data_IF_644665100739
#
_entry.id   IF_644665100739
#
_cell.length_a   1.000
_cell.length_b   1.000
_cell.length_c   1.000
_cell.angle_alpha   90.00
_cell.angle_beta   90.00
_cell.angle_gamma   90.00
#
_symmetry.space_group_name_H-M   'P 1'
#
loop_
_entity.id
_entity.type
_entity.pdbx_description
1 polymer ?
#
# COMPACT_ATOMS: atom_id res chain seq x y z
N UNK A 1 -31.34 2.24 -13.67
CA UNK A 1 -30.31 1.44 -12.61
C UNK A 1 -29.12 1.53 -13.64
N UNK A 2 -27.81 0.56 -12.96
CA UNK A 2 -26.49 0.67 -13.78
C UNK A 2 -26.27 -0.39 -14.82
N UNK A 3 -27.02 -1.19 -15.04
CA UNK A 3 -27.58 -2.30 -15.84
C UNK A 3 -28.00 -1.70 -17.38
N UNK A 4 -28.92 -0.15 -16.81
CA UNK A 4 -30.24 0.23 -17.80
C UNK A 4 -28.70 1.38 -18.66
N UNK A 5 -28.48 2.13 -18.12
CA UNK A 5 -27.22 2.96 -18.21
C UNK A 5 -26.17 2.09 -18.90
N UNK A 6 -25.60 1.08 -18.56
CA UNK A 6 -24.55 0.15 -19.45
C UNK A 6 -24.99 0.15 -21.02
N UNK A 7 -26.78 -0.55 -20.93
CA UNK A 7 -26.97 -0.63 -22.24
C UNK A 7 -27.11 0.40 -23.08
N UNK A 8 -27.32 1.71 -22.28
CA UNK A 8 -27.37 2.96 -23.11
C UNK A 8 -26.28 3.52 -23.66
N UNK A 9 -25.25 3.13 -22.79
CA UNK A 9 -23.38 4.01 -23.02
C UNK A 9 -22.50 2.97 -23.68
N UNK A 10 -22.68 1.30 -23.22
CA UNK A 10 -21.82 0.82 -23.82
C UNK A 10 -20.33 0.55 -22.57
N UNK A 11 -20.42 1.53 -21.77
CA UNK A 11 -19.42 1.96 -20.87
C UNK A 11 -20.30 2.63 -19.85
N UNK A 12 -19.16 2.04 -18.75
CA UNK A 12 -19.82 2.91 -17.45
C UNK A 12 -18.35 3.81 -16.77
N UNK A 13 -18.41 5.20 -16.02
CA UNK A 13 -17.33 5.78 -14.88
C UNK A 13 -18.06 6.26 -13.75
N UNK A 14 -17.75 6.30 -12.82
CA UNK A 14 -17.88 7.55 -12.30
C UNK A 14 -18.56 8.56 -12.47
N UNK A 15 -17.61 9.40 -13.58
CA UNK A 15 -17.99 10.96 -14.21
C UNK A 15 -19.48 10.13 -15.03
N UNK A 16 -19.79 9.60 -15.87
CA UNK A 16 -20.56 8.99 -16.75
C UNK A 16 -22.54 9.17 -15.70
N UNK A 17 -21.81 8.38 -14.93
CA UNK A 17 -23.04 7.96 -13.81
C UNK A 17 -23.15 9.48 -12.91
N UNK A 18 -22.22 10.08 -13.14
CA UNK A 18 -22.51 11.34 -12.20
C UNK A 18 -23.03 12.33 -12.79
N UNK A 19 -23.30 12.27 -14.29
CA UNK A 19 -23.85 13.30 -15.10
C UNK A 19 -25.41 12.72 -15.54
N UNK A 20 -25.81 11.95 -14.99
CA UNK A 20 -27.62 11.19 -15.42
C UNK A 20 -27.69 11.68 -14.00
N UNK A 21 -28.45 12.63 -13.74
CA UNK A 21 -29.65 13.58 -12.69
C UNK A 21 -30.71 12.09 -12.06
N UNK A 22 -30.97 11.58 -12.93
CA UNK A 22 -32.14 10.60 -12.47
C UNK A 22 -31.70 9.22 -11.48
N UNK A 23 -30.32 9.16 -11.16
CA UNK A 23 -29.68 8.06 -10.56
C UNK A 23 -29.05 8.41 -9.20
N UNK A 24 -28.84 7.81 -8.51
CA UNK A 24 -27.70 7.13 -7.53
C UNK A 24 -26.37 8.22 -7.78
N UNK A 25 -25.75 9.21 -7.35
CA UNK A 25 -24.01 9.14 -7.44
C UNK A 25 -23.38 8.22 -7.57
N UNK A 26 -22.05 7.76 -8.14
CA UNK A 26 -20.45 7.10 -8.08
C UNK A 26 -20.47 7.21 -7.03
N UNK A 27 -20.61 8.29 -5.76
CA UNK A 27 -20.32 8.04 -4.38
C UNK A 27 -21.65 7.26 -3.73
N UNK A 28 -22.54 7.52 -4.38
CA UNK A 28 -23.97 6.85 -3.60
C UNK A 28 -23.56 5.15 -3.88
N UNK A 29 -23.34 4.66 -5.14
CA UNK A 29 -22.96 3.50 -5.90
C UNK A 29 -21.68 2.75 -5.00
N UNK A 30 -20.86 3.59 -4.36
CA UNK A 30 -19.32 3.32 -3.89
C UNK A 30 -19.91 3.35 -2.29
N UNK A 31 -20.64 3.70 -1.37
CA UNK A 31 -21.18 3.90 -0.25
C UNK A 31 -21.79 2.50 0.31
N UNK A 32 -22.66 2.16 -1.02
CA UNK A 32 -23.44 1.23 -0.82
C UNK A 32 -23.13 -0.28 -1.20
N UNK A 33 -22.11 -0.13 -2.06
CA UNK A 33 -21.55 -1.79 -2.54
C UNK A 33 -19.82 -1.74 -2.20
N UNK A 34 -19.43 -0.89 -1.59
CA UNK A 34 -18.17 -0.53 -0.89
C UNK A 34 -16.72 -0.50 -1.88
N UNK A 35 -17.59 -0.11 -3.09
CA UNK A 35 -16.78 -0.23 -4.32
C UNK A 35 -17.75 0.22 -5.65
N UNK A 36 -17.28 0.91 -6.36
CA UNK A 36 -17.97 0.98 -7.46
C UNK A 36 -17.92 -0.26 -8.86
N UNK A 37 -16.51 -0.49 -8.86
CA UNK A 37 -15.94 -1.82 -9.55
C UNK A 37 -17.36 -3.33 -8.66
N UNK A 38 -17.11 -3.26 -7.42
CA UNK A 38 -18.28 -4.14 -6.98
C UNK A 38 -19.82 -3.90 -7.43
N UNK A 39 -20.07 -2.96 -7.77
CA UNK A 39 -21.11 -1.91 -8.27
C UNK A 39 -21.47 -2.68 -9.76
N UNK A 40 -19.91 -2.75 -10.46
CA UNK A 40 -20.20 -3.38 -11.69
C UNK A 40 -20.20 -4.69 -11.88
N UNK A 41 -19.47 -5.12 -11.11
CA UNK A 41 -19.75 -6.73 -11.46
C UNK A 41 -21.15 -7.34 -10.98
N UNK A 42 -21.50 -6.85 -9.84
CA UNK A 42 -22.49 -7.23 -9.66
C UNK A 42 -23.93 -7.10 -10.67
N UNK A 43 -23.46 -6.44 -11.72
CA UNK A 43 -24.37 -5.95 -13.06
C UNK A 43 -23.28 -7.19 -14.37
N UNK A 44 -22.57 -7.75 -13.74
CA UNK A 44 -21.53 -8.37 -15.26
C UNK A 44 -20.99 -7.40 -15.81
N UNK A 45 -20.81 -6.25 -15.59
CA UNK A 45 -19.93 -4.98 -16.08
C UNK A 45 -18.63 -5.31 -15.77
N UNK A 46 -17.51 -5.55 -16.88
CA UNK A 46 -15.71 -5.29 -16.56
C UNK A 46 -15.70 -3.91 -16.80
N UNK A 47 -15.37 -3.05 -16.09
CA UNK A 47 -14.96 -1.55 -16.88
C UNK A 47 -13.12 -2.20 -17.37
N UNK A 48 -13.09 -0.61 -17.89
CA UNK A 48 -11.46 -0.43 -18.42
C UNK A 48 -10.39 -0.63 -17.31
N UNK A 49 -9.21 -0.89 -18.01
CA UNK A 49 -8.02 -0.37 -17.17
C UNK A 49 -7.47 0.30 -16.17
N UNK A 50 -7.82 1.47 -16.82
CA UNK A 50 -7.99 2.79 -16.36
C UNK A 50 -8.96 3.05 -14.69
N UNK A 51 -10.30 2.62 -14.68
CA UNK A 51 -11.43 2.64 -13.89
C UNK A 51 -10.32 1.68 -12.72
N UNK A 52 -10.31 0.11 -12.88
CA UNK A 52 -9.68 -0.10 -12.03
C UNK A 52 -8.23 0.26 -11.25
N UNK A 53 -7.31 0.85 -12.28
CA UNK A 53 -6.49 1.66 -11.40
C UNK A 53 -6.46 2.83 -10.71
N UNK A 54 -7.60 3.54 -11.23
CA UNK A 54 -8.07 4.60 -10.20
C UNK A 54 -8.74 4.56 -8.84
N UNK A 55 -9.46 3.52 -8.81
CA UNK A 55 -10.20 3.12 -7.35
C UNK A 55 -8.89 2.36 -6.51
N UNK A 56 -7.91 1.19 -7.40
CA UNK A 56 -7.09 0.81 -6.44
C UNK A 56 -5.90 1.72 -5.88
N UNK A 57 -5.84 2.86 -6.96
CA UNK A 57 -4.46 3.75 -6.36
C UNK A 57 -5.80 4.46 -5.01
N UNK A 58 -7.03 4.75 -5.33
CA UNK A 58 -7.90 5.97 -4.03
C UNK A 58 -7.31 4.85 -2.77
N UNK A 59 -8.03 3.54 -3.21
CA UNK A 59 -7.79 2.25 -1.65
C UNK A 59 -6.20 2.52 -1.42
N UNK A 60 -4.82 2.61 -2.31
CA UNK A 60 -3.70 3.22 -1.50
C UNK A 60 -3.64 3.91 -0.64
N UNK A 61 -4.13 5.20 -0.96
CA UNK A 61 -4.04 6.31 -0.58
C UNK A 61 -5.03 6.38 1.01
N UNK A 62 -5.47 5.45 0.72
CA UNK A 62 -6.27 5.22 2.82
C UNK A 62 -5.65 4.19 3.38
N UNK A 63 -4.81 3.12 2.86
CA UNK A 63 -4.31 2.70 3.54
C UNK A 63 -2.73 2.84 4.22
N UNK A 64 -2.38 4.12 3.40
CA UNK A 64 -1.21 4.29 3.95
C UNK A 64 -1.10 4.97 5.66
N UNK A 65 -1.61 6.21 5.47
CA UNK A 65 -2.07 6.48 6.80
C UNK A 65 -2.21 5.52 8.09
N UNK A 66 -2.94 4.62 7.75
CA UNK A 66 -3.57 3.57 8.99
C UNK A 66 -2.21 2.41 8.60
N UNK A 67 -1.26 1.99 7.57
CA UNK A 67 -0.80 1.23 8.39
C UNK A 67 1.14 2.17 8.86
N UNK A 68 0.74 3.44 8.98
CA UNK A 68 1.43 4.58 9.26
C UNK A 68 1.27 4.32 10.70
N UNK A 69 0.32 4.50 11.47
CA UNK A 69 -0.09 4.64 12.69
C UNK A 69 -0.04 3.57 12.93
N UNK A 70 -0.65 2.12 12.78
CA UNK A 70 -0.27 1.54 13.73
C UNK A 70 1.25 1.11 13.51
N UNK A 71 1.99 1.11 13.03
CA UNK A 71 3.18 0.55 12.76
C UNK A 71 3.89 1.73 13.83
N UNK A 72 3.36 3.50 13.80
CA UNK A 72 3.68 3.96 14.88
C UNK A 72 3.36 3.81 16.42
N UNK A 73 2.36 3.53 16.73
CA UNK A 73 1.59 2.59 18.06
C UNK A 73 2.50 1.55 17.94
N UNK A 74 2.66 0.14 17.19
CA UNK A 74 3.57 -0.79 17.72
C UNK A 74 4.91 -0.28 17.99
N UNK A 75 5.48 0.97 17.69
CA UNK A 75 7.09 1.68 17.85
C UNK A 75 6.87 1.95 19.64
N UNK A 76 5.27 2.48 19.87
CA UNK A 76 5.70 3.19 21.31
C UNK A 76 5.12 2.32 22.32
N UNK A 77 4.69 1.21 21.69
CA UNK A 77 4.15 0.34 22.58
C UNK A 77 5.15 -0.86 23.15
N UNK A 78 6.93 -0.65 22.68
CA UNK A 78 7.85 -0.91 23.48
C UNK A 78 8.47 -0.05 23.41
N UNK A 79 8.16 0.96 23.48
CA UNK A 79 9.20 2.37 24.69
C UNK A 79 9.31 3.04 23.53
N UNK A 80 9.23 2.95 21.92
CA UNK A 80 10.05 3.84 21.15
C UNK A 80 9.38 5.51 21.23
N UNK A 81 10.04 6.12 20.26
CA UNK A 81 9.12 7.35 20.25
C UNK A 81 9.22 7.72 18.36
N UNK A 82 8.56 8.52 17.91
CA UNK A 82 8.24 8.55 16.40
C UNK A 82 8.03 10.27 16.47
N UNK A 83 9.06 10.55 15.40
CA UNK A 83 8.34 11.98 14.91
C UNK A 83 8.27 12.12 13.13
N UNK A 84 6.87 12.05 12.96
CA UNK A 84 6.79 12.34 11.77
C UNK A 84 6.89 13.64 10.92
N UNK A 85 7.49 13.50 9.55
CA UNK A 85 7.99 14.71 8.98
C UNK A 85 6.81 14.79 7.81
N UNK A 86 5.88 16.09 8.07
CA UNK A 86 4.89 16.20 7.35
C UNK A 86 4.84 16.40 5.92
N UNK A 87 5.85 16.92 5.59
CA UNK A 87 6.26 17.32 4.06
C UNK A 87 6.67 16.10 2.96
N UNK A 88 7.36 14.93 3.72
CA UNK A 88 7.49 14.00 3.19
C UNK A 88 7.25 12.72 4.06
N UNK A 89 6.40 12.62 4.74
CA UNK A 89 6.34 11.47 5.54
C UNK A 89 7.43 10.30 6.19
N UNK A 90 8.73 10.94 6.12
CA UNK A 90 9.48 10.04 6.86
C UNK A 90 9.29 10.11 8.43
N UNK A 91 9.40 8.95 9.11
CA UNK A 91 9.86 8.86 10.20
C UNK A 91 10.99 8.53 11.27
N UNK A 92 11.26 9.58 11.90
CA UNK A 92 12.35 9.47 13.05
C UNK A 92 12.14 8.70 14.30
N UNK A 93 12.72 7.31 14.21
CA UNK A 93 12.59 6.90 15.67
C UNK A 93 13.42 6.85 15.93
N UNK A 94 13.53 7.04 17.33
CA UNK A 94 14.27 7.31 18.66
C UNK A 94 15.19 8.34 18.46
N UNK A 95 14.89 9.57 17.52
CA UNK A 95 16.09 10.29 17.31
C UNK A 95 17.06 10.08 16.48
N UNK A 96 17.00 8.65 15.94
CA UNK A 96 18.43 7.62 15.55
C UNK A 96 18.23 6.93 14.31
N UNK A 97 16.75 6.62 13.53
CA UNK A 97 16.61 5.97 12.81
C UNK A 97 15.53 6.55 11.89
N UNK A 98 15.83 6.31 10.67
CA UNK A 98 14.51 7.21 9.77
C UNK A 98 13.78 5.98 8.71
N UNK A 99 12.69 5.83 8.82
CA UNK A 99 11.72 5.15 8.19
C UNK A 99 11.09 5.64 7.05
N UNK A 100 11.20 4.96 5.80
CA UNK A 100 10.26 5.16 4.73
C UNK A 100 9.15 4.11 4.39
N UNK A 101 7.82 4.62 4.07
CA UNK A 101 6.86 3.57 3.94
C UNK A 101 6.50 3.58 2.47
N UNK A 102 6.24 2.20 1.71
CA UNK A 102 5.34 1.87 0.43
C UNK A 102 4.85 0.68 0.29
N UNK A 103 3.71 1.30 -0.06
CA UNK A 103 2.37 0.29 0.28
C UNK A 103 2.70 -0.38 -1.67
N UNK A 104 2.72 -1.26 -1.78
CA UNK A 104 3.10 -1.72 -3.12
C UNK A 104 1.54 -3.10 -3.61
N UNK A 105 0.55 -2.43 -4.45
CA UNK A 105 -0.26 -3.25 -4.95
C UNK A 105 0.30 -4.52 -5.73
N UNK A 106 -0.70 -5.73 -5.77
CA UNK A 106 -0.41 -6.54 -6.56
C UNK A 106 -1.27 -6.78 -8.03
N UNK A 107 -0.27 -6.94 -8.63
CA UNK A 107 -0.88 -7.07 -10.37
C UNK A 107 -0.77 -8.83 -11.15
N UNK A 108 -1.71 -9.32 -11.21
CA UNK A 108 -2.03 -10.41 -12.13
C UNK A 108 -1.64 -9.99 -13.48
N UNK A 109 -0.59 -10.49 -13.77
CA UNK A 109 -0.17 -11.31 -15.28
C UNK A 109 -1.01 -11.64 -15.83
N UNK A 110 -1.34 -11.88 -17.90
CA UNK A 110 -2.16 -12.51 -18.23
C UNK A 110 -2.16 -13.89 -17.74
N UNK A 111 -0.77 -14.33 -18.13
CA UNK A 111 -0.55 -16.07 -17.49
C UNK A 111 -0.42 -16.46 -15.73
N UNK A 112 -0.95 -15.27 -15.59
CA UNK A 112 -1.64 -15.81 -13.79
C UNK A 112 -0.41 -14.85 -12.57
N UNK A 113 0.46 -14.96 -12.97
CA UNK A 113 1.46 -14.85 -11.99
C UNK A 113 1.49 -13.32 -11.37
N UNK A 114 1.81 -13.32 -9.93
CA UNK A 114 1.65 -11.93 -9.07
C UNK A 114 2.72 -11.47 -9.73
N UNK A 115 2.81 -9.93 -9.56
CA UNK A 115 4.09 -9.38 -9.47
C UNK A 115 3.10 -7.59 -8.56
N UNK A 116 4.84 -7.17 -8.23
CA UNK A 116 4.56 -5.93 -7.68
C UNK A 116 5.68 -4.92 -7.73
N UNK A 117 5.20 -3.72 -7.95
CA UNK A 117 6.49 -2.71 -8.72
C UNK A 117 6.20 -1.87 -7.27
N UNK A 118 7.78 -1.86 -7.01
CA UNK A 118 7.94 -0.76 -5.74
C UNK A 118 8.30 0.65 -6.59
N UNK A 119 8.14 1.38 -6.03
CA UNK A 119 9.09 2.73 -6.44
C UNK A 119 9.53 3.77 -4.93
N UNK A 120 11.08 3.81 -5.18
CA UNK A 120 11.47 4.52 -4.06
C UNK A 120 12.01 5.50 -4.48
N UNK A 121 11.35 6.43 -2.75
CA UNK A 121 11.79 7.64 -3.32
C UNK A 121 13.43 8.01 -2.49
N UNK A 122 14.40 8.26 -3.86
CA UNK A 122 15.43 7.73 -3.14
C UNK A 122 16.77 9.38 -3.06
N UNK A 123 15.67 10.42 -3.15
CA UNK A 123 15.64 11.67 -2.43
C UNK A 123 15.85 11.95 -0.87
N UNK A 124 15.00 10.67 -0.61
CA UNK A 124 14.52 10.75 1.07
C UNK A 124 15.70 10.18 2.38
N UNK A 125 16.30 9.01 0.85
CA UNK A 125 17.45 8.35 1.87
C UNK A 125 16.97 7.90 3.21
N UNK A 126 16.28 7.03 3.36
CA UNK A 126 15.55 6.67 4.52
C UNK A 126 16.67 5.36 4.80
N UNK A 127 17.14 5.45 6.23
CA UNK A 127 17.98 4.18 7.15
C UNK A 127 17.25 2.80 6.27
N UNK A 128 15.84 2.92 6.33
CA UNK A 128 14.88 1.58 6.34
C UNK A 128 13.57 2.29 5.77
N UNK A 129 13.71 1.34 4.41
CA UNK A 129 12.19 1.63 3.43
C UNK A 129 11.92 0.34 3.94
N UNK A 130 10.27 0.16 4.27
CA UNK A 130 9.04 -0.16 4.82
C UNK A 130 8.40 -0.58 3.20
N UNK A 131 8.64 -1.67 2.98
CA UNK A 131 7.99 -2.35 1.55
C UNK A 131 6.50 -2.94 1.96
N UNK A 132 5.03 -2.46 2.01
CA UNK A 132 4.15 -3.48 1.88
C UNK A 132 3.29 -4.27 1.18
N UNK A 133 3.64 -5.56 0.85
CA UNK A 133 3.09 -6.24 -0.70
C UNK A 133 1.41 -6.40 -0.10
N UNK A 134 0.76 -5.82 -0.79
CA UNK A 134 -1.03 -6.43 -0.71
C UNK A 134 -1.22 -7.49 -1.47
N UNK A 135 -2.26 -8.16 -0.88
CA UNK A 135 -2.93 -9.64 -1.53
C UNK A 135 -2.93 -9.04 -2.84
N UNK A 136 -3.69 -9.55 -3.63
CA UNK A 136 -4.87 -9.72 -5.27
C UNK A 136 -5.97 -8.84 -5.02
N UNK A 137 -6.52 -9.17 -4.31
CA UNK A 137 -7.34 -7.99 -3.35
C UNK A 137 -7.07 -6.68 -2.90
N UNK A 138 -5.70 -6.31 -3.22
CA UNK A 138 -5.38 -5.07 -2.87
C UNK A 138 -5.81 -4.33 -1.58
N UNK A 139 -6.54 -5.10 -0.58
CA UNK A 139 -6.74 -4.34 0.45
C UNK A 139 -6.23 -4.99 1.70
N UNK A 140 -5.48 -5.92 1.66
CA UNK A 140 -5.03 -7.21 2.84
C UNK A 140 -3.72 -7.32 2.66
N UNK A 141 -3.32 -6.78 3.48
CA UNK A 141 -1.43 -7.26 3.66
C UNK A 141 -0.81 -8.87 3.23
N UNK A 142 -0.11 -9.35 2.50
CA UNK A 142 0.46 -9.95 2.19
C UNK A 142 1.40 -10.18 2.93
N UNK A 143 2.75 -9.57 2.96
CA UNK A 143 4.31 -9.35 3.41
C UNK A 143 4.57 -7.90 3.92
N UNK A 144 6.22 -8.13 4.66
CA UNK A 144 6.78 -7.17 4.60
C UNK A 144 7.91 -7.12 4.02
N UNK A 145 8.49 -6.17 3.39
CA UNK A 145 9.64 -6.08 3.45
C UNK A 145 10.95 -4.48 4.29
N UNK A 146 12.03 -4.82 4.73
CA UNK A 146 12.45 -4.27 5.50
C UNK A 146 14.08 -3.81 4.80
N UNK A 147 13.56 -2.94 4.12
CA UNK A 147 14.82 -2.70 2.56
C UNK A 147 15.98 -1.56 3.14
N UNK A 148 17.22 -2.21 3.82
CA UNK A 148 18.07 -0.80 4.12
C UNK A 148 18.66 0.13 2.73
N UNK A 149 18.80 0.99 3.37
CA UNK A 149 19.52 2.10 2.15
C UNK A 149 20.56 1.67 1.57
N UNK A 150 21.40 1.17 2.17
CA UNK A 150 23.09 0.48 1.79
C UNK A 150 23.38 -0.63 0.85
N UNK A 151 22.15 -1.42 1.39
CA UNK A 151 21.89 -2.64 -0.02
C UNK A 151 21.31 -2.26 -1.33
N UNK A 152 19.75 -1.85 -0.92
CA UNK A 152 18.74 -1.61 -2.30
C UNK A 152 17.71 -0.67 -2.46
N UNK A 153 18.09 0.42 -1.11
CA UNK A 153 17.33 1.53 -0.89
C UNK A 153 17.81 2.21 -2.29
N UNK A 154 18.94 2.27 -2.41
CA UNK A 154 19.37 3.17 -3.78
C UNK A 154 19.13 3.01 -5.15
N UNK A 155 18.13 1.87 -5.59
CA UNK A 155 17.49 1.22 -6.77
C UNK A 155 15.84 1.68 -6.88
N UNK A 156 15.89 3.16 -7.37
CA UNK A 156 14.28 3.83 -7.31
C UNK A 156 13.06 2.92 -7.74
N UNK A 157 13.46 1.84 -8.82
CA UNK A 157 12.48 1.29 -9.11
C UNK A 157 12.78 -0.52 -8.69
N UNK A 158 11.94 -1.42 -8.31
CA UNK A 158 12.05 -2.55 -7.94
C UNK A 158 11.37 -3.38 -8.17
N UNK A 159 11.35 -4.38 -9.06
CA UNK A 159 9.97 -5.24 -9.65
C UNK A 159 10.15 -6.67 -8.52
N UNK A 160 8.86 -6.83 -8.15
CA UNK A 160 8.89 -7.82 -7.27
C UNK A 160 7.65 -9.02 -7.84
N UNK A 161 7.92 -10.35 -7.61
CA UNK A 161 6.88 -11.25 -8.01
C UNK A 161 6.82 -12.48 -6.67
N UNK A 162 6.28 -13.37 -7.00
CA UNK A 162 6.35 -14.03 -5.84
C UNK A 162 7.38 -15.13 -5.01
N UNK A 163 8.29 -15.26 -5.64
CA UNK A 163 9.63 -15.36 -5.11
C UNK A 163 10.81 -14.55 -5.56
N UNK A 164 11.57 -13.76 -4.94
CA UNK A 164 12.56 -12.87 -5.68
C UNK A 164 13.89 -13.70 -5.52
N UNK A 165 13.88 -14.71 -5.20
CA UNK A 165 15.14 -14.86 -4.75
C UNK A 165 16.46 -14.71 -3.32
N UNK A 166 17.28 -15.28 -2.98
CA UNK A 166 17.61 -14.80 -1.71
C UNK A 166 18.22 -13.79 -1.38
N UNK A 167 18.43 -12.78 -2.65
CA UNK A 167 19.28 -11.55 -2.52
C UNK A 167 18.00 -10.32 -1.74
N UNK A 168 16.74 -10.37 -2.06
CA UNK A 168 15.97 -9.44 -2.05
C UNK A 168 14.62 -10.22 -0.75
N UNK A 169 14.79 -11.64 -1.06
CA UNK A 169 13.56 -12.52 -0.15
C UNK A 169 14.55 -12.70 1.50
N UNK A 170 15.76 -12.10 1.50
CA UNK A 170 16.11 -12.54 3.00
C UNK A 170 15.93 -10.98 4.02
N UNK A 171 15.34 -9.96 3.15
CA UNK A 171 14.48 -8.75 3.48
C UNK A 171 13.10 -8.82 4.05
N UNK A 172 12.42 -9.98 3.57
CA UNK A 172 11.32 -10.30 4.04
C UNK A 172 10.91 -10.62 5.25
N UNK A 173 10.02 -10.02 5.77
CA UNK A 173 9.26 -10.75 7.17
C UNK A 173 7.82 -10.86 7.17
N UNK A 174 7.18 -11.42 7.80
CA UNK A 174 5.65 -12.30 7.55
C UNK A 174 4.79 -10.57 8.53
N UNK A 175 5.22 -10.29 9.02
CA UNK A 175 4.80 -9.05 10.40
C UNK A 175 6.09 -7.75 10.12
N UNK A 176 5.60 -6.88 11.20
CA UNK A 176 6.14 -5.89 11.82
C UNK A 176 7.33 -6.09 13.00
N UNK A 177 7.02 -7.73 13.58
CA UNK A 177 7.68 -7.81 14.98
C UNK A 177 9.34 -7.81 14.36
N UNK A 178 9.91 -8.13 13.17
CA UNK A 178 11.46 -8.13 12.65
C UNK A 178 11.93 -6.51 13.34
N UNK A 179 10.76 -5.62 12.63
CA UNK A 179 11.40 -4.38 12.60
C UNK A 179 11.17 -3.31 13.99
N UNK A 180 10.10 -3.76 14.90
CA UNK A 180 10.01 -3.57 16.50
C UNK A 180 11.08 -4.10 17.04
N UNK A 181 12.03 -5.48 17.28
CA UNK A 181 12.46 -5.83 17.29
C UNK A 181 13.98 -5.04 17.53
N UNK A 182 14.11 -4.50 16.05
CA UNK A 182 15.38 -3.65 15.32
C UNK A 182 15.10 -2.06 16.21
N UNK A 183 14.11 -1.74 16.57
CA UNK A 183 14.24 -0.48 17.14
C UNK A 183 13.82 -0.03 18.39
N UNK A 184 13.91 -1.87 19.02
CA UNK A 184 14.04 -1.81 20.14
C UNK A 184 15.28 -1.10 21.62
N UNK A 185 14.99 -0.19 22.12
CA UNK A 185 15.86 -0.11 23.05
C UNK A 185 16.05 -1.12 24.04
N UNK A 186 17.51 -1.20 24.50
CA UNK A 186 17.90 -1.95 25.22
C UNK A 186 18.94 -1.43 25.74
N UNK A 187 18.85 -1.56 27.53
CA UNK A 187 19.70 -1.15 28.71
C UNK A 187 21.16 -1.41 28.31
N UNK A 188 22.04 -0.64 28.35
CA UNK A 188 23.47 -1.11 27.95
C UNK A 188 23.59 -1.04 29.84
N UNK A 189 23.77 -2.09 30.44
CA UNK A 189 24.45 -2.14 31.59
C UNK A 189 25.80 -1.77 31.90
N UNK A 190 26.11 -1.00 32.38
CA UNK A 190 27.21 0.08 32.13
C UNK A 190 28.29 -0.81 33.20
N UNK A 191 29.33 -0.84 33.18
CA UNK A 191 30.32 -1.71 34.15
C UNK A 191 30.29 -0.68 34.97
N UNK A 192 29.87 -1.84 36.33
CA UNK A 192 29.81 -1.24 37.96
C UNK A 192 31.34 -0.75 37.99
#
# INVERSE_FOLDING_TARGET
>A
MLSDLLACRGVLSGMIINEVEEMPSSAAYRHRFGSLLRAYELIGYQPSRDYRYVETNRQLRLMHPEVVAETIAGIEAIGGSVISNARNDLLLVNHEVTLAFVISRCQSTTAGSLRWKVRLDTSLRPDVTVVVRLNPDNKTVKDYYLLPWLDIGHKPKLGMAEDNGINLDSFRTDDLSPLFHLLRRHTLEGPL
#
